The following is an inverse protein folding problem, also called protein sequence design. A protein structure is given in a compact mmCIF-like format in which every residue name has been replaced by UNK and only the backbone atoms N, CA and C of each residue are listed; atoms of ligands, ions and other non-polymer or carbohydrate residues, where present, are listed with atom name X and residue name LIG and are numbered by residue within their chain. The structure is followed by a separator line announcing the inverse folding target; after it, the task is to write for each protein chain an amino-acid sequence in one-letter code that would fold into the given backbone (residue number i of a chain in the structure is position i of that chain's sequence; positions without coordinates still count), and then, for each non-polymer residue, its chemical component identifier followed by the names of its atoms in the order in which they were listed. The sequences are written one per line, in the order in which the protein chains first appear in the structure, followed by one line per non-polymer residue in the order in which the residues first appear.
data_IF_642037811974
#
_entry.id   IF_642037811974
#
_cell.length_a   1.000
_cell.length_b   1.000
_cell.length_c   1.000
_cell.angle_alpha   90.00
_cell.angle_beta   90.00
_cell.angle_gamma   90.00
#
_symmetry.space_group_name_H-M   'P 1'
#
loop_
_entity.id
_entity.type
_entity.pdbx_description
1 polymer ?
#
# COMPACT_ATOMS: atom_id res chain seq x y z
N UNK A 1 5.14 -10.19 3.10
CA UNK A 1 5.59 -10.58 1.93
C UNK A 1 5.77 -12.08 1.43
N UNK A 2 6.55 -12.70 1.65
CA UNK A 2 6.82 -14.10 1.20
C UNK A 2 5.56 -15.13 1.28
N UNK A 3 4.69 -14.64 2.75
CA UNK A 3 3.64 -15.43 3.07
C UNK A 3 2.97 -15.58 1.85
N UNK A 4 2.41 -14.12 1.44
CA UNK A 4 1.29 -13.81 0.16
C UNK A 4 1.62 -14.23 -0.70
N UNK A 5 2.90 -14.20 -1.54
CA UNK A 5 3.42 -15.29 -1.96
C UNK A 5 3.13 -16.42 -2.45
N UNK A 6 3.69 -17.43 -1.20
CA UNK A 6 3.41 -19.17 -1.10
C UNK A 6 1.96 -19.32 -1.21
N UNK A 7 0.91 -18.42 -0.47
CA UNK A 7 -0.36 -18.88 -0.41
C UNK A 7 -1.05 -18.40 -1.63
N UNK A 8 -0.42 -17.77 -2.89
CA UNK A 8 -1.03 -17.08 -4.16
C UNK A 8 -2.24 -16.31 -3.84
N UNK A 9 -2.06 -15.51 -3.13
CA UNK A 9 -3.26 -14.58 -2.93
C UNK A 9 -3.01 -13.34 -3.97
N UNK A 10 -3.62 -12.83 -4.52
CA UNK A 10 -4.19 -12.04 -5.39
C UNK A 10 -3.19 -10.62 -4.74
N UNK A 11 -1.96 -10.39 -5.38
CA UNK A 11 -0.51 -9.58 -5.07
C UNK A 11 -0.60 -8.50 -6.09
N UNK A 12 -1.04 -6.85 -5.72
CA UNK A 12 -0.59 -6.06 -6.99
C UNK A 12 0.44 -4.67 -6.40
N UNK A 13 1.09 -4.86 -7.09
CA UNK A 13 2.56 -3.93 -6.11
C UNK A 13 2.01 -2.71 -7.11
N UNK A 14 2.35 -1.50 -6.11
CA UNK A 14 1.32 -0.09 -6.67
C UNK A 14 3.27 0.00 -6.57
N UNK A 15 4.03 1.26 -7.34
CA UNK A 15 5.12 1.87 -7.01
C UNK A 15 5.65 2.87 -5.46
N UNK A 16 4.55 2.98 -5.24
CA UNK A 16 4.82 2.99 -3.83
C UNK A 16 5.27 2.42 -2.80
N UNK A 17 4.47 1.52 -3.30
CA UNK A 17 4.31 -0.04 -2.18
C UNK A 17 6.29 -0.39 -2.60
N UNK A 18 6.40 -0.33 -3.79
CA UNK A 18 7.40 -1.19 -4.26
C UNK A 18 8.65 -0.24 -3.38
N UNK A 19 8.63 0.71 -3.91
CA UNK A 19 10.17 1.55 -3.21
C UNK A 19 9.97 1.61 -1.70
N UNK A 20 9.24 1.76 -0.67
CA UNK A 20 9.13 1.66 0.45
C UNK A 20 9.38 0.33 0.89
N UNK A 21 8.64 -0.84 -0.06
CA UNK A 21 9.76 -2.16 0.61
C UNK A 21 11.45 -1.79 0.38
N UNK A 22 11.79 -1.76 -1.03
CA UNK A 22 13.07 -1.66 -1.34
C UNK A 22 14.11 -0.57 -0.22
N UNK A 23 13.69 0.51 -0.05
CA UNK A 23 14.16 1.29 0.97
C UNK A 23 14.58 0.89 2.07
N UNK A 24 13.60 -0.46 2.62
CA UNK A 24 14.07 -0.68 3.63
C UNK A 24 15.12 -1.65 3.71
N UNK A 25 15.93 -2.12 2.83
CA UNK A 25 16.80 -2.74 2.67
C UNK A 25 18.31 -2.78 2.98
N UNK A 26 18.58 -4.07 3.97
CA UNK A 26 20.04 -3.30 5.21
C UNK A 26 21.34 -3.37 4.04
N UNK A 27 21.25 -3.80 3.13
CA UNK A 27 22.38 -3.36 2.58
C UNK A 27 22.03 -3.74 0.84
N UNK A 28 23.51 -3.84 -0.13
CA UNK A 28 22.85 -4.31 -0.99
C UNK A 28 22.64 -5.50 -1.96
N UNK A 29 23.42 -6.54 -1.09
CA UNK A 29 22.88 -7.47 -1.39
C UNK A 29 21.44 -8.25 -1.21
N UNK A 30 20.96 -7.35 -0.07
CA UNK A 30 19.74 -7.52 0.54
C UNK A 30 18.76 -7.07 -0.08
N UNK A 31 18.84 -5.83 -0.78
CA UNK A 31 18.07 -4.95 -1.66
C UNK A 31 17.84 -6.26 -3.04
N UNK A 32 19.46 -6.45 -3.55
CA UNK A 32 18.94 -7.42 -4.94
C UNK A 32 18.23 -8.22 -4.43
N UNK A 33 17.80 -9.05 -3.38
CA UNK A 33 17.28 -10.34 -3.21
C UNK A 33 15.91 -9.61 -2.99
N UNK A 34 15.38 -8.54 -2.53
CA UNK A 34 14.41 -7.71 -2.24
C UNK A 34 13.63 -7.62 -3.47
N UNK A 35 14.57 -7.29 -4.91
CA UNK A 35 14.44 -6.72 -5.81
C UNK A 35 13.73 -7.93 -6.40
N UNK A 36 14.46 -9.02 -6.67
CA UNK A 36 14.08 -9.98 -7.26
C UNK A 36 12.83 -10.71 -6.62
N UNK A 37 12.74 -11.07 -5.62
CA UNK A 37 11.41 -11.21 -4.80
C UNK A 37 10.13 -10.43 -5.37
N UNK A 38 10.46 -9.25 -5.62
CA UNK A 38 9.08 -8.25 -5.81
C UNK A 38 9.15 -8.42 -7.26
N UNK A 39 9.90 -8.32 -7.67
CA UNK A 39 9.64 -8.37 -9.89
C UNK A 39 8.99 -9.30 -10.00
N UNK A 40 8.67 -9.98 -9.00
CA UNK A 40 7.89 -11.53 -9.92
C UNK A 40 6.40 -11.05 -9.58
N UNK A 41 5.94 -9.82 -8.61
CA UNK A 41 4.49 -9.71 -8.42
C UNK A 41 3.98 -8.74 -9.96
N UNK A 42 3.32 -8.39 -10.04
CA UNK A 42 2.58 -7.33 -11.43
C UNK A 42 2.49 -5.54 -10.43
N UNK A 43 3.25 -5.20 -11.33
CA UNK A 43 2.99 -4.06 -11.04
C UNK A 43 1.31 -3.30 -11.23
N UNK A 44 1.22 -2.59 -10.08
CA UNK A 44 -0.96 -1.99 -10.50
C UNK A 44 -0.07 -0.71 -10.79
N UNK A 45 -0.79 0.14 -12.26
CA UNK A 45 -0.62 1.12 -12.57
C UNK A 45 -2.10 1.27 -12.09
N UNK A 46 -2.29 2.80 -11.84
CA UNK A 46 -3.57 3.44 -11.81
C UNK A 46 -3.90 4.07 -13.17
N UNK A 47 -5.19 3.97 -13.60
CA UNK A 47 -5.62 4.21 -14.52
C UNK A 47 -6.05 5.47 -14.74
N UNK A 48 -6.00 6.12 -13.90
CA UNK A 48 -6.37 7.93 -13.36
C UNK A 48 -5.20 7.97 -12.29
N UNK A 49 -3.93 8.41 -12.50
CA UNK A 49 -2.38 8.41 -11.59
C UNK A 49 -3.42 9.93 -10.58
N UNK A 50 -3.75 11.07 -11.51
CA UNK A 50 -4.54 12.13 -10.64
C UNK A 50 -5.95 12.08 -9.84
N UNK A 51 -6.43 11.29 -10.14
CA UNK A 51 -7.76 10.99 -9.52
C UNK A 51 -7.32 9.78 -8.52
N UNK A 52 -6.39 9.48 -8.53
CA UNK A 52 -5.58 8.33 -7.33
C UNK A 52 -4.74 9.22 -6.02
N UNK A 53 -4.33 10.53 -7.08
CA UNK A 53 -3.85 10.93 -5.68
C UNK A 53 -4.66 12.35 -5.08
N UNK A 54 -5.83 12.73 -5.83
CA UNK A 54 -6.95 13.38 -5.24
C UNK A 54 -7.96 12.36 -4.15
N UNK A 55 -7.85 10.92 -4.65
CA UNK A 55 -8.76 10.21 -3.46
C UNK A 55 -7.59 9.90 -2.20
N UNK A 56 -6.15 9.95 -2.66
CA UNK A 56 -5.18 9.43 -1.46
C UNK A 56 -5.44 10.97 -0.60
N UNK A 57 -5.46 11.96 -1.07
CA UNK A 57 -5.70 13.22 -0.05
C UNK A 57 -6.81 13.28 0.43
N UNK A 58 -7.91 13.02 -0.12
CA UNK A 58 -9.32 12.95 0.49
C UNK A 58 -8.91 11.71 1.98
N UNK A 59 -8.76 10.83 1.60
CA UNK A 59 -8.35 10.18 2.82
C UNK A 59 -7.70 10.49 4.21
N UNK A 60 -6.77 11.25 3.15
CA UNK A 60 -5.47 11.70 4.54
C UNK A 60 -6.39 12.89 5.51
N UNK A 61 -7.38 13.78 4.47
CA UNK A 61 -8.19 14.72 4.72
C UNK A 61 -9.44 14.52 5.93
N UNK A 62 -9.69 13.37 5.77
CA UNK A 62 -10.96 12.50 6.34
C UNK A 62 -10.62 12.02 7.95
N UNK A 63 -9.25 11.49 7.55
CA UNK A 63 -8.65 11.15 8.97
C UNK A 63 -8.38 12.30 9.83
N UNK A 64 -7.72 13.61 9.16
CA UNK A 64 -7.35 14.26 9.85
C UNK A 64 -8.23 15.26 10.53
N UNK A 65 -9.99 15.53 9.74
CA UNK A 65 -11.21 15.98 10.37
C UNK A 65 -11.45 14.98 11.29
N UNK A 66 -11.34 14.01 11.62
CA UNK A 66 -12.08 12.55 12.45
C UNK A 66 -10.76 12.77 13.95
N UNK A 67 -9.95 13.86 14.10
CA UNK A 67 -9.02 14.07 14.61
C UNK A 67 -7.90 12.62 15.04
N UNK A 68 -7.47 12.26 13.59
CA UNK A 68 -6.30 11.22 13.69
C UNK A 68 -5.10 11.84 12.18
N UNK A 69 -4.57 11.80 12.89
CA UNK A 69 -3.16 12.05 12.32
C UNK A 69 -2.46 10.49 11.73
N UNK A 70 -2.25 11.01 10.77
CA UNK A 70 -1.54 9.69 9.59
C UNK A 70 -0.05 10.24 9.46
N UNK A 71 0.61 9.55 10.16
CA UNK A 71 2.39 9.84 10.03
C UNK A 71 2.61 9.88 8.85
N UNK A 72 2.45 8.92 7.18
CA UNK A 72 3.06 9.39 5.94
C UNK A 72 1.86 8.80 4.89
N UNK A 73 1.97 10.12 4.01
CA UNK A 73 1.11 10.42 3.25
C UNK A 73 0.59 9.46 2.24
N UNK A 74 2.12 8.62 1.77
CA UNK A 74 2.23 7.57 1.35
C UNK A 74 1.62 6.69 1.76
N UNK A 75 1.14 6.44 2.86
CA UNK A 75 0.64 5.68 3.23
C UNK A 75 -1.38 5.67 2.64
N UNK A 76 -1.69 6.88 2.42
CA UNK A 76 -3.32 7.33 2.29
C UNK A 76 -2.74 6.53 0.45
N UNK A 77 -1.98 7.25 -0.09
CA UNK A 77 -2.01 6.85 -1.93
C UNK A 77 -1.82 5.17 -2.11
N UNK A 78 -0.91 4.41 -0.79
CA UNK A 78 -1.32 3.39 -1.25
C UNK A 78 -2.70 2.53 -1.32
N UNK A 79 -3.04 2.90 0.22
CA UNK A 79 -4.34 2.81 0.31
C UNK A 79 -6.02 2.74 -0.58
N UNK A 80 -5.44 4.29 -1.26
CA UNK A 80 -5.83 4.46 -2.67
C UNK A 80 -6.09 3.53 -3.85
N UNK A 81 -4.87 3.04 -4.15
CA UNK A 81 -4.45 2.04 -4.96
C UNK A 81 -5.02 0.86 -4.62
N UNK A 82 -4.95 0.12 -3.30
CA UNK A 82 -5.76 -1.07 -2.72
C UNK A 82 -7.41 -0.80 -2.84
N UNK A 83 -7.92 0.34 -2.86
CA UNK A 83 -8.84 0.27 -3.37
C UNK A 83 -9.49 0.33 -4.42
N UNK A 84 -8.50 0.69 -5.31
CA UNK A 84 -9.14 0.95 -6.61
C UNK A 84 -8.96 -0.04 -7.23
N UNK A 85 -7.48 -1.32 -7.12
CA UNK A 85 -7.92 -2.85 -7.56
C UNK A 85 -8.42 -3.49 -6.68
N UNK A 86 -9.20 -3.15 -5.43
CA UNK A 86 -10.19 -4.14 -5.02
C UNK A 86 -9.37 -5.28 -4.09
N UNK A 87 -8.17 -5.08 -3.87
CA UNK A 87 -7.27 -6.07 -3.46
C UNK A 87 -6.91 -5.68 -1.51
N UNK A 88 -7.09 -6.81 -1.24
CA UNK A 88 -6.28 -6.51 0.54
C UNK A 88 -4.81 -5.85 0.66
N UNK A 89 -4.74 -4.96 1.55
CA UNK A 89 -3.75 -4.74 1.99
C UNK A 89 -2.51 -6.02 2.92
N UNK A 90 -1.55 -5.63 2.58
CA UNK A 90 -0.16 -6.80 2.90
C UNK A 90 0.42 -6.26 4.38
N UNK A 91 -0.11 -4.64 4.19
CA UNK A 91 0.91 -4.22 5.23
C UNK A 91 -0.60 -3.74 6.48
N UNK A 92 -0.41 -4.16 7.83
CA UNK A 92 -1.75 -3.51 8.18
C UNK A 92 -1.02 -3.16 9.82
N UNK A 93 -0.76 -1.75 9.35
CA UNK A 93 0.13 -1.19 10.55
C UNK A 93 -1.02 -0.52 10.88
N UNK A 94 -0.71 0.65 12.34
CA UNK A 94 -1.83 1.15 13.13
C UNK A 94 -2.73 2.43 11.97
N UNK A 95 -1.81 3.12 11.27
CA UNK A 95 -1.98 3.99 10.28
C UNK A 95 -3.13 3.48 9.32
N UNK A 96 -2.73 2.27 8.80
CA UNK A 96 -3.73 1.66 7.61
C UNK A 96 -5.26 1.55 9.00
N UNK A 97 -4.99 1.43 9.71
CA UNK A 97 -6.18 0.35 10.36
C UNK A 97 -6.98 2.54 10.97
N UNK A 98 -6.24 3.32 11.13
CA UNK A 98 -7.20 4.36 11.37
C UNK A 98 -7.97 4.85 9.66
N UNK A 99 -6.79 4.91 8.76
CA UNK A 99 -7.14 4.96 7.14
C UNK A 99 -8.97 4.15 6.84
N UNK A 100 -8.47 2.90 7.67
CA UNK A 100 -9.65 1.74 7.74
C UNK A 100 -11.31 2.28 8.28
N UNK A 101 -10.83 3.31 9.17
CA UNK A 101 -12.30 3.66 9.98
C UNK A 101 -13.33 4.81 8.95
N UNK A 102 -12.20 5.57 7.62
CA UNK A 102 -12.69 6.01 7.18
C UNK A 102 -13.33 5.82 5.80
N UNK A 103 -12.72 4.26 5.74
CA UNK A 103 -12.57 3.78 3.97
C UNK A 103 -12.91 2.35 4.72
N UNK A 104 -13.95 2.49 4.77
CA UNK A 104 -14.63 0.64 5.66
C UNK A 104 -14.30 -0.19 4.35
N UNK A 105 -14.29 0.10 2.96
CA UNK A 105 -13.86 -0.89 2.11
C UNK A 105 -12.79 -1.36 2.27
N UNK A 106 -11.79 -0.41 2.89
CA UNK A 106 -10.23 -1.00 3.08
C UNK A 106 -10.40 -2.79 3.38
N UNK A 107 -9.76 -3.30 3.07
CA UNK A 107 -9.24 -4.79 3.34
C UNK A 107 -8.09 -5.12 3.72
N UNK A 108 -7.93 -6.27 4.30
CA UNK A 108 -6.32 -6.36 4.78
C UNK A 108 -6.16 -7.85 4.55
N UNK A 109 -4.70 -8.35 4.00
CA UNK A 109 -4.51 -9.65 3.92
C UNK A 109 -3.99 -10.66 5.06
N UNK A 110 -4.54 -11.55 5.26
CA UNK A 110 -4.15 -12.14 6.77
C UNK A 110 -2.80 -12.76 6.54
#
# INVERSE_FOLDING_TARGET
LERALRLGEPLLMPDAVYQEILQGASDARHFIHLQAQLDMVPVFVPDDSHETARQAAMLYAQCRWAGMTIRSPNDCLIAACALEADVPLLHADRDFERIATVAPQLRFAS
#
